data_IF_393394833123
#
_entry.id   IF_393394833123
#
_cell.length_a   1.000
_cell.length_b   1.000
_cell.length_c   1.000
_cell.angle_alpha   90.00
_cell.angle_beta   90.00
_cell.angle_gamma   90.00
#
_symmetry.space_group_name_H-M   'P 1'
#
loop_
_entity.id
_entity.type
_entity.pdbx_description
1 polymer ?
#
# COMPACT_ATOMS: atom_id res chain seq x y z
N UNK A 1 -14.13 1.62 5.70
CA UNK A 1 -13.88 1.95 4.37
C UNK A 1 -12.37 1.26 4.78
N UNK A 2 -11.70 0.34 4.11
CA UNK A 2 -10.39 0.03 3.81
C UNK A 2 -9.61 1.15 3.26
N UNK A 3 -8.44 1.09 3.49
CA UNK A 3 -7.55 2.59 2.64
C UNK A 3 -5.96 1.31 2.68
N UNK A 4 -5.51 2.15 2.51
CA UNK A 4 -4.32 1.21 1.74
C UNK A 4 -3.28 2.48 1.16
N UNK A 5 -1.65 3.01 2.37
CA UNK A 5 -1.54 4.09 1.69
C UNK A 5 -0.22 3.48 1.33
N UNK A 6 0.07 3.64 0.45
CA UNK A 6 1.91 3.30 -0.07
C UNK A 6 2.72 4.32 0.03
N UNK A 7 3.62 4.50 0.92
CA UNK A 7 5.15 4.98 0.32
C UNK A 7 5.85 4.79 0.20
N UNK A 8 6.47 5.56 -0.84
CA UNK A 8 7.78 5.20 -1.54
C UNK A 8 8.40 6.61 -1.80
N UNK A 9 10.27 6.09 -1.70
CA UNK A 9 11.07 7.23 -2.26
C UNK A 9 11.16 6.94 -4.28
N UNK A 10 10.43 5.57 -4.89
CA UNK A 10 10.77 5.28 -5.79
C UNK A 10 9.55 6.19 -7.02
N UNK A 11 10.30 6.29 -7.84
CA UNK A 11 8.92 6.87 -9.49
C UNK A 11 8.04 5.93 -9.68
N UNK A 12 6.83 6.09 -9.53
CA UNK A 12 5.78 5.21 -10.06
C UNK A 12 5.39 5.61 -11.14
N UNK A 13 5.47 5.08 -12.34
CA UNK A 13 4.39 5.06 -13.72
C UNK A 13 3.25 4.96 -13.44
N UNK A 14 2.25 5.55 -14.07
CA UNK A 14 0.50 5.12 -14.04
C UNK A 14 0.36 3.47 -14.25
N UNK A 15 1.19 3.29 -15.02
CA UNK A 15 0.63 1.50 -15.33
C UNK A 15 0.73 0.49 -14.33
N UNK A 16 2.33 1.30 -13.21
CA UNK A 16 2.58 0.72 -11.69
C UNK A 16 1.66 1.07 -10.96
N UNK A 17 1.35 1.84 -10.94
CA UNK A 17 0.24 2.56 -10.10
C UNK A 17 -1.03 1.84 -10.37
N UNK A 18 -1.46 1.58 -11.40
CA UNK A 18 -2.97 0.90 -11.88
C UNK A 18 -3.01 -0.36 -11.39
N UNK A 19 -1.80 -1.34 -11.51
CA UNK A 19 -1.53 -2.89 -11.32
C UNK A 19 -1.18 -2.57 -9.77
N UNK A 20 -0.64 -1.63 -9.14
CA UNK A 20 -1.21 -1.87 -7.51
C UNK A 20 -2.81 -1.70 -7.05
N UNK A 21 -2.82 -0.80 -7.64
CA UNK A 21 -4.76 -0.83 -7.26
C UNK A 21 -5.41 -1.56 -7.63
N UNK A 22 -5.00 -2.18 -8.60
CA UNK A 22 -6.09 -3.41 -9.05
C UNK A 22 -5.53 -4.51 -8.04
N UNK A 23 -4.59 -4.66 -7.81
CA UNK A 23 -3.83 -6.15 -7.52
C UNK A 23 -4.07 -5.88 -5.63
N UNK A 24 -4.32 -4.72 -4.85
CA UNK A 24 -4.81 -4.71 -3.13
C UNK A 24 -6.31 -4.39 -3.63
N UNK A 25 -6.97 -4.31 -4.42
CA UNK A 25 -8.14 -3.94 -4.57
C UNK A 25 -8.71 -5.20 -4.96
N UNK A 26 -8.12 -6.36 -5.40
CA UNK A 26 -8.79 -7.90 -5.61
C UNK A 26 -8.22 -8.74 -4.42
N UNK A 27 -7.27 -8.54 -4.06
CA UNK A 27 -6.40 -9.30 -2.29
C UNK A 27 -7.55 -8.42 -1.19
N UNK A 28 -7.80 -7.64 -1.42
CA UNK A 28 -8.80 -7.16 0.06
C UNK A 28 -10.34 -7.10 -0.31
N UNK A 29 -10.64 -7.69 -1.67
CA UNK A 29 -11.80 -8.02 -1.93
C UNK A 29 -11.84 -9.63 -1.48
N UNK A 30 -11.13 -10.44 -1.67
CA UNK A 30 -10.89 -11.92 -1.57
C UNK A 30 -11.20 -11.99 0.01
N UNK A 31 -9.97 -11.52 0.19
CA UNK A 31 -9.09 -12.04 1.47
C UNK A 31 -10.33 -11.50 3.01
N UNK A 32 -10.66 -10.08 2.83
CA UNK A 32 -11.32 -9.94 3.86
C UNK A 32 -12.94 -9.29 3.62
N UNK A 33 -13.31 -10.20 2.33
CA UNK A 33 -14.97 -10.77 2.12
C UNK A 33 -15.71 -9.29 1.76
N UNK A 34 -14.81 -7.73 1.41
CA UNK A 34 -15.61 -6.93 1.18
C UNK A 34 -15.71 -6.59 -0.17
N UNK A 35 -16.80 -6.05 -0.39
CA UNK A 35 -17.11 -5.19 -1.49
C UNK A 35 -15.99 -3.97 -2.31
N UNK A 36 -15.40 -4.42 -3.70
CA UNK A 36 -14.39 -3.77 -3.88
C UNK A 36 -14.66 -2.19 -3.48
N UNK A 37 -15.61 -1.63 -4.35
CA UNK A 37 -15.89 -0.16 -3.69
C UNK A 37 -15.51 0.54 -2.42
N UNK A 38 -15.52 -0.63 -1.69
CA UNK A 38 -15.23 0.18 -0.21
C UNK A 38 -13.39 0.27 0.05
N UNK A 39 -12.40 0.12 -1.28
CA UNK A 39 -11.40 0.07 -1.28
C UNK A 39 -10.69 1.02 -1.51
N UNK A 40 -10.04 2.17 -0.81
CA UNK A 40 -9.25 3.11 -0.94
C UNK A 40 -7.62 2.94 -1.39
N UNK A 41 -7.11 3.77 -2.40
CA UNK A 41 -5.84 3.11 -2.50
C UNK A 41 -4.54 5.02 -2.92
N UNK A 42 -4.10 5.02 -1.73
CA UNK A 42 -3.47 6.61 -1.71
C UNK A 42 -1.89 6.14 -1.94
N UNK A 43 -1.11 7.20 -3.07
CA UNK A 43 -0.21 7.22 -2.62
C UNK A 43 0.50 8.22 -2.48
N UNK A 44 1.85 8.24 -1.41
CA UNK A 44 2.27 9.12 -1.00
C UNK A 44 4.46 8.86 -1.82
N UNK A 45 4.47 10.10 -2.60
CA UNK A 45 5.84 10.42 -2.58
C UNK A 45 6.68 11.24 -1.89
N UNK A 46 8.08 10.08 -1.36
CA UNK A 46 8.99 11.18 -0.61
C UNK A 46 10.29 10.98 -1.13
N UNK A 47 11.14 11.94 -0.53
CA UNK A 47 12.13 12.18 -1.17
C UNK A 47 12.93 11.40 -1.00
N UNK A 48 14.28 10.88 -2.13
CA UNK A 48 15.27 9.98 -1.73
C UNK A 48 16.03 10.33 -0.46
N UNK A 49 16.58 9.31 0.35
CA UNK A 49 16.70 9.26 1.99
C UNK A 49 16.21 9.82 2.75
N UNK A 50 14.70 9.33 2.70
CA UNK A 50 13.67 10.25 3.64
C UNK A 50 13.03 8.51 4.68
N UNK A 51 13.57 7.75 3.97
CA UNK A 51 13.04 6.17 5.00
C UNK A 51 14.03 5.99 5.14
N UNK A 52 13.95 5.05 6.35
CA UNK A 52 15.48 4.55 7.32
C UNK A 52 14.55 3.54 7.66
N UNK A 53 15.63 2.28 8.18
CA UNK A 53 14.83 0.73 8.89
C UNK A 53 16.28 0.65 9.59
N UNK A 54 16.21 0.24 11.14
CA UNK A 54 16.89 -0.23 11.84
C UNK A 54 18.32 1.28 12.29
N UNK A 55 18.15 2.31 11.85
CA UNK A 55 18.79 3.37 11.81
C UNK A 55 19.45 3.67 10.04
N UNK A 56 19.71 2.90 9.42
CA UNK A 56 19.80 3.40 8.25
C UNK A 56 19.14 3.62 6.95
N UNK A 57 19.76 4.30 6.43
CA UNK A 57 19.16 4.73 4.62
C UNK A 57 18.68 3.43 4.19
N UNK A 58 17.04 3.22 3.88
CA UNK A 58 15.95 1.92 3.22
C UNK A 58 16.92 2.15 2.22
N UNK A 59 16.85 0.52 1.19
CA UNK A 59 17.03 0.64 -0.62
C UNK A 59 16.15 1.49 -0.97
N UNK A 60 16.28 2.20 -2.54
CA UNK A 60 16.37 3.00 -3.17
C UNK A 60 14.49 2.23 -3.80
N UNK A 61 14.78 1.10 -4.17
CA UNK A 61 13.12 0.07 -3.98
C UNK A 61 12.16 0.08 -2.77
N UNK A 62 12.66 0.48 -1.83
CA UNK A 62 11.60 0.21 -0.58
C UNK A 62 10.24 1.08 -0.56
N UNK A 63 9.19 0.28 -0.14
CA UNK A 63 7.38 0.45 -0.42
C UNK A 63 7.35 0.28 1.05
N UNK A 64 6.67 0.91 1.58
CA UNK A 64 6.00 1.02 2.87
C UNK A 64 4.49 0.97 2.85
N UNK A 65 3.65 -0.13 2.78
CA UNK A 65 2.36 -0.04 3.10
C UNK A 65 1.63 -0.09 3.88
N UNK A 66 0.94 1.43 4.28
CA UNK A 66 -0.28 1.13 5.57
C UNK A 66 -1.32 0.94 5.44
N UNK A 67 -1.91 -0.48 5.65
CA UNK A 67 -3.62 -0.81 5.94
C UNK A 67 -4.27 -0.19 7.27
N UNK A 68 -5.11 0.24 6.87
CA UNK A 68 -6.39 0.53 7.84
C UNK A 68 -7.33 -0.15 7.33
N UNK A 69 -7.75 -1.56 8.52
CA UNK A 69 -8.96 -1.92 8.08
C UNK A 69 -9.68 -1.93 9.31
N UNK A 70 -11.06 -2.19 8.76
CA UNK A 70 -11.85 -2.78 9.97
C UNK A 70 -11.81 -3.99 10.79
N UNK A 71 -11.90 -3.78 12.12
CA UNK A 71 -11.35 -5.34 12.95
C UNK A 71 -12.38 -6.32 12.52
N UNK A 72 -11.70 -7.30 13.01
CA UNK A 72 -12.75 -9.03 13.53
C UNK A 72 -12.18 -9.43 12.13
N UNK A 73 -10.88 -9.82 11.72
CA UNK A 73 -10.66 -10.96 10.96
C UNK A 73 -9.48 -11.77 11.48
N UNK A 74 -9.50 -13.00 11.47
CA UNK A 74 -8.80 -14.03 11.73
C UNK A 74 -7.22 -13.49 11.46
N UNK A 75 -6.58 -14.54 12.23
CA UNK A 75 -5.11 -14.40 11.95
C UNK A 75 -4.81 -14.97 10.85
N UNK A 76 -5.14 -15.95 10.62
CA UNK A 76 -4.96 -17.14 9.66
C UNK A 76 -6.01 -16.22 8.42
#
# INVERSE_FOLDING_TARGET
MPTYAFTTASELTSRQRAKLVESVTNIHHVEATAPRYFVQVVFYKVEPGSIFIGGDAASHGHVWVRADIRSGRTKD
#
